data_IF_838401361602
#
_entry.id   IF_838401361602
#
_cell.length_a   1.000
_cell.length_b   1.000
_cell.length_c   1.000
_cell.angle_alpha   90.00
_cell.angle_beta   90.00
_cell.angle_gamma   90.00
#
_symmetry.space_group_name_H-M   'P 1'
#
loop_
_entity.id
_entity.type
_entity.pdbx_description
1 polymer ?
#
# COMPACT_ATOMS: atom_id res chain seq x y z
N UNK A 1 -3.27 -20.22 12.63
CA UNK A 1 -3.20 -20.35 11.48
C UNK A 1 -4.56 -19.82 10.77
N UNK A 2 -4.68 -18.34 10.09
CA UNK A 2 -5.81 -17.60 9.36
C UNK A 2 -5.89 -18.13 7.98
N UNK A 3 -7.61 -19.11 7.49
CA UNK A 3 -7.90 -19.24 6.33
C UNK A 3 -9.03 -17.68 6.34
N UNK A 4 -8.41 -17.61 4.73
CA UNK A 4 -9.30 -16.79 4.36
C UNK A 4 -10.27 -17.73 3.21
N UNK A 5 -11.80 -17.88 3.16
CA UNK A 5 -12.81 -18.50 2.78
C UNK A 5 -14.07 -17.18 2.39
N UNK A 6 -14.95 -17.76 1.27
CA UNK A 6 -15.82 -17.57 0.77
C UNK A 6 -17.17 -18.27 1.24
N UNK A 7 -18.36 -17.59 1.66
CA UNK A 7 -19.25 -18.27 1.91
C UNK A 7 -20.34 -18.17 0.71
N UNK A 8 -20.69 -19.43 0.35
CA UNK A 8 -21.27 -19.77 -1.50
C UNK A 8 -22.63 -20.92 -0.59
N UNK A 9 -24.08 -20.40 -0.63
CA UNK A 9 -25.08 -20.85 -0.15
C UNK A 9 -24.90 -21.24 0.93
N UNK A 10 -24.37 -20.48 1.86
CA UNK A 10 -24.74 -20.60 3.33
C UNK A 10 -23.68 -21.44 3.77
N UNK A 11 -22.58 -22.13 3.34
CA UNK A 11 -22.00 -22.94 3.76
C UNK A 11 -20.11 -22.25 3.66
N UNK A 12 -19.48 -22.48 3.99
CA UNK A 12 -18.00 -21.63 4.48
C UNK A 12 -16.86 -22.62 3.59
N UNK A 13 -16.38 -22.08 2.22
CA UNK A 13 -15.70 -22.98 1.37
C UNK A 13 -14.18 -22.19 1.51
N UNK A 14 -13.61 -23.26 1.96
CA UNK A 14 -11.89 -22.98 2.16
C UNK A 14 -11.38 -23.55 1.04
N UNK A 15 -10.34 -22.95 0.92
CA UNK A 15 -9.18 -22.49 -0.45
C UNK A 15 -8.70 -24.14 -0.39
N UNK A 16 -8.42 -25.40 -1.30
CA UNK A 16 -8.34 -26.24 -1.54
C UNK A 16 -6.79 -26.96 -1.01
N UNK A 17 -5.81 -25.86 -0.31
CA UNK A 17 -5.11 -25.77 0.18
C UNK A 17 -4.54 -25.59 1.50
N UNK A 18 -6.00 -25.15 2.24
CA UNK A 18 -6.35 -25.55 3.47
C UNK A 18 -6.55 -26.79 4.51
N UNK A 19 -5.04 -27.32 4.74
CA UNK A 19 -5.24 -28.46 5.69
C UNK A 19 -5.26 -28.24 7.17
N UNK A 20 -7.33 -28.49 7.64
CA UNK A 20 -7.28 -28.23 8.81
C UNK A 20 -7.07 -30.08 9.03
N UNK A 21 -7.05 -29.93 10.70
CA UNK A 21 -6.96 -31.98 10.96
C UNK A 21 -8.60 -32.58 11.31
N UNK A 22 -8.56 -33.33 10.73
CA UNK A 22 -10.02 -34.34 11.49
C UNK A 22 -10.14 -33.81 12.82
N UNK A 23 -11.71 -33.38 13.32
CA UNK A 23 -11.96 -32.88 14.33
C UNK A 23 -11.28 -31.44 14.85
N UNK A 24 -11.30 -30.70 14.79
CA UNK A 24 -10.33 -29.28 14.82
C UNK A 24 -11.85 -28.25 14.62
N UNK A 25 -11.72 -27.78 16.08
CA UNK A 25 -12.76 -26.97 16.60
C UNK A 25 -12.16 -25.74 15.66
N UNK A 26 -13.40 -24.81 15.36
CA UNK A 26 -12.72 -23.47 14.17
C UNK A 26 -13.81 -22.61 14.95
N UNK A 27 -12.96 -21.08 14.92
CA UNK A 27 -13.89 -19.99 14.57
C UNK A 27 -14.09 -19.31 13.69
N UNK A 28 -15.14 -18.99 13.80
CA UNK A 28 -15.29 -17.89 12.32
C UNK A 28 -15.46 -16.54 12.42
N UNK A 29 -14.65 -15.91 12.21
CA UNK A 29 -14.81 -14.57 12.06
C UNK A 29 -15.04 -13.75 10.51
N UNK A 30 -16.27 -13.17 10.48
CA UNK A 30 -16.52 -12.45 9.04
C UNK A 30 -15.52 -11.44 8.67
N UNK A 31 -14.94 -11.38 8.06
CA UNK A 31 -14.03 -10.23 7.76
C UNK A 31 -15.34 -8.75 6.74
N UNK A 32 -15.02 -7.68 7.35
CA UNK A 32 -15.50 -6.75 6.45
C UNK A 32 -15.12 -6.80 5.09
N UNK A 33 -15.99 -6.64 4.13
CA UNK A 33 -15.62 -7.06 2.70
C UNK A 33 -15.01 -5.84 2.54
N UNK A 34 -13.59 -6.09 2.15
CA UNK A 34 -12.41 -4.91 1.91
C UNK A 34 -13.14 -4.51 0.24
N UNK A 35 -13.61 -3.07 0.79
CA UNK A 35 -14.02 -2.27 0.37
C UNK A 35 -12.52 -2.05 -1.12
N UNK A 36 -12.93 -1.94 -2.13
CA UNK A 36 -12.03 -2.20 -3.38
C UNK A 36 -11.28 -0.57 -2.16
N UNK A 37 -10.22 -0.09 -2.70
CA UNK A 37 -9.81 1.00 -2.40
C UNK A 37 -10.00 2.12 -3.01
N UNK A 38 -11.09 3.05 -2.58
CA UNK A 38 -11.89 3.41 -3.13
C UNK A 38 -11.42 4.21 -4.01
N UNK A 39 -11.22 4.06 -5.71
CA UNK A 39 -10.50 4.64 -6.80
C UNK A 39 -10.45 5.90 -6.92
N UNK A 40 -11.67 6.55 -6.00
CA UNK A 40 -11.57 7.89 -5.79
C UNK A 40 -10.75 8.60 -5.29
N UNK A 41 -9.94 7.70 -4.66
CA UNK A 41 -8.56 8.60 -4.06
C UNK A 41 -7.96 9.19 -5.13
N UNK A 42 -6.62 10.30 -4.93
CA UNK A 42 -6.30 10.47 -5.70
C UNK A 42 -4.45 9.91 -6.41
N UNK A 43 -4.24 9.50 -6.98
CA UNK A 43 -3.37 9.21 -7.33
C UNK A 43 -1.89 9.73 -6.86
N UNK A 44 -0.95 9.31 -6.32
CA UNK A 44 0.10 9.74 -5.77
C UNK A 44 0.66 11.03 -6.60
N UNK A 45 0.63 10.74 -7.79
CA UNK A 45 0.56 12.02 -8.94
C UNK A 45 -0.55 13.24 -8.77
N UNK A 46 -1.86 12.51 -8.51
CA UNK A 46 -2.63 13.67 -8.82
C UNK A 46 -2.64 14.41 -7.48
N UNK A 47 -2.28 14.12 -6.56
CA UNK A 47 -1.85 14.74 -5.00
C UNK A 47 -0.51 15.68 -5.15
N UNK A 48 0.72 14.97 -5.95
CA UNK A 48 1.81 16.46 -5.95
C UNK A 48 1.57 17.11 -7.56
N UNK A 49 0.41 16.60 -8.55
CA UNK A 49 0.42 17.85 -9.30
C UNK A 49 0.50 19.18 -9.22
N UNK A 50 -0.06 19.82 -8.02
CA UNK A 50 0.15 21.17 -8.16
C UNK A 50 1.92 21.53 -7.70
N UNK A 51 2.76 20.81 -7.66
CA UNK A 51 4.21 20.78 -6.84
C UNK A 51 5.05 20.75 -7.65
N UNK A 52 4.68 19.68 -8.46
CA UNK A 52 5.61 18.69 -9.27
C UNK A 52 6.12 19.98 -10.78
N UNK A 53 7.32 20.52 -10.79
CA UNK A 53 7.80 21.60 -11.29
C UNK A 53 7.27 22.85 -11.58
N UNK A 54 7.19 23.13 -9.87
CA UNK A 54 6.60 24.42 -9.96
C UNK A 54 8.11 25.69 -9.08
N UNK A 55 8.85 25.07 -9.64
CA UNK A 55 10.44 26.08 -9.18
C UNK A 55 11.58 25.64 -10.04
N UNK A 56 11.45 27.03 -10.68
CA UNK A 56 12.35 27.28 -12.40
C UNK A 56 13.66 27.57 -11.18
N UNK A 57 15.05 26.95 -12.40
CA UNK A 57 16.24 27.06 -11.96
C UNK A 57 16.79 26.41 -10.75
N UNK A 58 16.65 25.25 -10.35
CA UNK A 58 16.80 24.26 -9.62
C UNK A 58 18.35 23.99 -10.03
N UNK A 59 19.21 23.59 -8.87
CA UNK A 59 20.48 22.76 -9.51
C UNK A 59 19.64 21.48 -10.41
N UNK A 60 20.63 20.78 -11.07
CA UNK A 60 20.09 19.42 -11.79
C UNK A 60 20.01 18.46 -10.16
N UNK A 61 21.22 18.48 -9.43
CA UNK A 61 21.50 17.38 -8.32
C UNK A 61 20.91 17.99 -7.15
N UNK A 62 19.81 18.65 -6.62
CA UNK A 62 19.50 19.36 -5.55
C UNK A 62 18.83 18.28 -5.22
N UNK A 63 18.27 17.25 -5.59
CA UNK A 63 17.39 16.01 -5.07
C UNK A 63 18.39 14.77 -4.25
N UNK A 64 19.75 14.83 -4.85
CA UNK A 64 20.95 14.50 -4.26
C UNK A 64 21.43 15.28 -3.23
N UNK A 65 21.85 16.28 -3.07
CA UNK A 65 22.61 17.17 -2.49
C UNK A 65 21.67 18.71 -1.99
N UNK A 66 20.68 18.17 -1.50
CA UNK A 66 19.67 19.32 -0.77
C UNK A 66 20.66 20.20 0.29
N UNK A 67 21.22 19.85 1.27
CA UNK A 67 21.86 20.01 1.79
C UNK A 67 23.02 21.22 1.33
N UNK A 68 24.06 20.83 0.17
CA UNK A 68 24.58 21.41 -0.22
C UNK A 68 24.47 23.00 -1.23
N UNK A 69 23.17 22.11 -2.04
CA UNK A 69 21.89 23.17 -2.33
C UNK A 69 21.97 24.48 -1.99
N UNK A 70 21.17 24.00 -0.67
CA UNK A 70 20.00 25.05 0.38
C UNK A 70 21.22 25.41 0.97
N UNK A 71 22.04 24.96 1.90
CA UNK A 71 22.75 25.86 3.12
C UNK A 71 24.22 26.07 2.43
N UNK A 72 24.95 25.35 1.79
CA UNK A 72 26.25 25.77 1.05
C UNK A 72 27.12 24.08 1.85
N UNK A 73 26.50 23.58 2.44
CA UNK A 73 27.14 22.18 3.19
C UNK A 73 28.18 21.31 1.82
N UNK A 74 29.04 20.64 2.69
CA UNK A 74 30.24 19.58 1.59
C UNK A 74 29.26 18.88 0.89
N UNK A 75 29.48 18.82 -0.88
CA UNK A 75 28.84 17.87 -1.73
C UNK A 75 29.01 16.66 -0.75
N UNK A 76 28.11 15.69 -1.23
CA UNK A 76 27.90 14.20 -0.78
C UNK A 76 29.07 13.57 -2.19
N UNK A 77 30.04 12.78 -1.93
CA UNK A 77 30.84 11.55 -2.80
C UNK A 77 30.05 10.33 -3.42
#
# INVERSE_FOLDING_TARGET
MVYRCRVHNGRIELEPRAALPEGAEVEVVVVPERQPSDSSQPSIYEQLEPIIGTVDDLPEDLSVNHDHCLYGAPKRS
#
